data_IF_540716080421
#
_entry.id   IF_540716080421
#
_cell.length_a   1.000
_cell.length_b   1.000
_cell.length_c   1.000
_cell.angle_alpha   90.00
_cell.angle_beta   90.00
_cell.angle_gamma   90.00
#
_symmetry.space_group_name_H-M   'P 1'
#
loop_
_entity.id
_entity.type
_entity.pdbx_description
1 polymer ?
#
# COMPACT_ATOMS: atom_id res chain seq x y z
N UNK A 1 13.17 -0.80 3.06
CA UNK A 1 11.75 -1.14 3.70
C UNK A 1 11.77 -2.74 3.99
N UNK A 2 11.40 -3.70 4.51
CA UNK A 2 10.66 -4.95 4.30
C UNK A 2 9.40 -5.53 4.38
N UNK A 3 9.10 -6.36 3.97
CA UNK A 3 7.82 -6.99 3.97
C UNK A 3 7.24 -6.82 4.89
N UNK A 4 7.86 -6.98 6.57
CA UNK A 4 6.87 -6.93 7.67
C UNK A 4 6.94 -5.35 8.39
N UNK A 5 7.75 -4.46 7.43
CA UNK A 5 7.65 -3.00 7.98
C UNK A 5 6.94 -2.30 7.09
N UNK A 6 6.21 -2.44 5.38
CA UNK A 6 5.57 -2.43 4.78
C UNK A 6 4.47 -2.63 5.08
N UNK A 7 4.12 -4.15 6.13
CA UNK A 7 2.64 -4.45 6.19
C UNK A 7 2.03 -3.76 7.72
N UNK A 8 3.36 -2.79 8.18
CA UNK A 8 2.61 -2.61 9.41
C UNK A 8 2.46 -0.97 9.25
N UNK A 9 2.59 -0.54 8.14
CA UNK A 9 2.39 0.80 7.69
C UNK A 9 1.10 1.04 8.11
N UNK A 10 0.80 2.24 8.73
CA UNK A 10 -0.69 2.86 9.02
C UNK A 10 -0.78 3.34 7.98
N UNK A 11 -2.05 3.04 6.96
CA UNK A 11 -2.82 3.32 5.70
C UNK A 11 -4.29 4.07 6.31
N UNK A 12 -4.75 4.87 4.84
CA UNK A 12 -6.12 5.06 5.16
C UNK A 12 -6.62 4.14 4.74
N UNK A 13 -7.76 3.39 5.03
CA UNK A 13 -8.26 2.57 3.86
C UNK A 13 -10.12 2.73 4.55
N UNK A 14 -11.21 2.19 3.63
CA UNK A 14 -12.81 2.22 4.59
C UNK A 14 -13.08 0.55 5.25
N UNK A 15 -14.20 0.54 5.59
CA UNK A 15 -14.38 -0.42 6.56
C UNK A 15 -14.22 -1.99 5.54
N UNK A 16 -13.85 -2.39 4.00
CA UNK A 16 -13.86 -3.33 3.61
C UNK A 16 -12.48 -3.35 3.47
N UNK A 17 -11.14 -1.77 3.80
CA UNK A 17 -10.16 -2.50 3.59
C UNK A 17 -9.87 -2.04 1.98
N UNK A 18 -10.68 -1.15 1.74
CA UNK A 18 -10.65 -0.41 0.12
C UNK A 18 -9.48 0.96 0.68
N UNK A 19 -8.83 1.20 -0.57
CA UNK A 19 -8.66 2.65 -0.43
C UNK A 19 -9.83 3.74 -0.45
N UNK A 20 -9.36 4.45 -0.59
CA UNK A 20 -10.34 5.47 -0.15
C UNK A 20 -10.95 6.22 -1.21
N UNK A 21 -12.45 6.28 -1.60
CA UNK A 21 -12.51 6.96 -2.62
C UNK A 21 -13.91 7.93 -2.30
N UNK A 22 -14.76 8.37 -3.52
CA UNK A 22 -15.71 9.24 -3.15
C UNK A 22 -17.05 8.58 -2.59
N UNK A 23 -16.85 7.41 -2.64
CA UNK A 23 -18.39 6.85 -2.07
C UNK A 23 -17.90 7.19 -0.34
N UNK A 24 -19.14 7.83 0.00
CA UNK A 24 -20.08 8.26 1.23
C UNK A 24 -19.79 6.53 2.50
N UNK A 25 -18.38 6.66 3.07
CA UNK A 25 -18.20 5.69 3.54
C UNK A 25 -16.96 5.81 4.61
N UNK A 26 -17.34 5.65 5.72
CA UNK A 26 -16.18 6.06 6.89
C UNK A 26 -15.32 5.55 6.56
N UNK A 27 -14.08 6.14 6.88
CA UNK A 27 -12.34 6.19 6.78
C UNK A 27 -11.58 5.82 7.82
N UNK A 28 -10.68 4.67 8.14
CA UNK A 28 -10.05 3.94 9.07
C UNK A 28 -8.49 4.48 8.94
N UNK A 29 -7.92 4.54 9.88
CA UNK A 29 -6.31 4.49 9.81
C UNK A 29 -5.98 3.22 10.64
N UNK A 30 -5.24 2.43 10.09
CA UNK A 30 -4.56 1.47 10.45
C UNK A 30 -3.67 0.57 9.53
N UNK A 31 -3.04 -0.74 9.89
CA UNK A 31 -2.37 -1.43 9.37
C UNK A 31 -1.93 -1.92 8.37
N UNK A 32 -1.27 -1.80 7.08
CA UNK A 32 -2.14 -2.09 6.10
C UNK A 32 -2.41 -3.47 5.96
N UNK A 33 -1.51 -4.09 7.15
CA UNK A 33 -2.00 -6.08 6.77
C UNK A 33 -3.40 -5.79 7.05
N UNK A 34 -4.27 -5.29 7.41
CA UNK A 34 -5.67 -5.31 7.94
C UNK A 34 -6.80 -4.95 7.26
N UNK A 35 -6.17 -3.95 6.26
CA UNK A 35 -6.90 -4.13 4.99
C UNK A 35 -6.44 -4.69 4.04
N UNK A 36 -5.60 -5.95 4.11
CA UNK A 36 -5.54 -6.63 3.32
C UNK A 36 -6.33 -7.90 3.77
N UNK A 37 -6.25 -8.22 4.75
CA UNK A 37 -7.13 -9.22 6.05
C UNK A 37 -8.48 -9.07 5.07
N UNK A 38 -9.32 -7.53 5.53
CA UNK A 38 -10.62 -7.26 4.85
C UNK A 38 -10.65 -7.46 3.75
N UNK A 39 -9.61 -7.82 2.93
CA UNK A 39 -9.84 -7.75 1.07
C UNK A 39 -9.88 -9.66 0.36
N UNK A 40 -9.58 -10.19 1.96
CA UNK A 40 -9.39 -11.75 1.85
C UNK A 40 -8.25 -11.96 0.52
N UNK A 41 -6.89 -11.15 0.51
CA UNK A 41 -5.51 -11.50 0.03
C UNK A 41 -4.72 -12.68 0.08
N UNK A 42 -4.60 -12.98 -0.71
CA UNK A 42 -3.43 -14.65 -0.34
C UNK A 42 -2.00 -13.85 -0.14
N UNK A 43 -1.52 -14.29 0.35
CA UNK A 43 0.04 -14.23 0.45
C UNK A 43 0.97 -14.00 -0.38
N UNK A 44 0.63 -14.43 -1.40
CA UNK A 44 0.79 -14.79 -2.80
C UNK A 44 0.41 -13.16 -3.80
N UNK A 45 -0.67 -12.73 -3.17
CA UNK A 45 -0.98 -11.64 -3.72
C UNK A 45 -0.14 -10.42 -3.31
N UNK A 46 -0.15 -10.76 -1.69
CA UNK A 46 0.21 -9.31 -1.17
C UNK A 46 2.37 -9.10 -1.49
N UNK A 47 2.35 -10.64 -1.70
CA UNK A 47 3.80 -10.47 -1.87
C UNK A 47 4.05 -9.99 -3.45
N UNK A 48 3.40 -9.96 -4.28
CA UNK A 48 3.11 -9.22 -5.89
C UNK A 48 3.06 -7.71 -5.57
N UNK A 49 1.95 -7.38 -5.13
CA UNK A 49 1.95 -6.23 -4.41
C UNK A 49 3.19 -5.41 -3.17
N UNK A 50 3.47 -6.31 -2.57
CA UNK A 50 5.05 -5.90 -1.96
C UNK A 50 6.05 -5.71 -2.79
N UNK A 51 6.43 -6.80 -4.08
CA UNK A 51 7.51 -6.26 -5.01
C UNK A 51 7.27 -4.85 -6.18
N UNK A 52 6.09 -4.76 -6.82
CA UNK A 52 5.56 -3.67 -7.41
C UNK A 52 5.46 -2.61 -6.57
N UNK A 53 5.54 -2.47 -5.46
CA UNK A 53 5.90 -1.13 -4.37
C UNK A 53 7.48 -0.81 -4.55
N UNK A 54 7.75 -1.71 -4.52
CA UNK A 54 9.22 -1.66 -4.26
C UNK A 54 9.95 -0.92 -6.19
N UNK A 55 9.55 -1.21 -6.74
CA UNK A 55 9.38 -0.60 -8.24
C UNK A 55 9.21 0.76 -8.29
N UNK A 56 7.77 0.87 -7.79
CA UNK A 56 7.47 2.35 -8.20
C UNK A 56 8.01 3.34 -7.31
N UNK A 57 8.97 2.42 -5.97
CA UNK A 57 9.48 3.54 -5.37
C UNK A 57 11.10 3.93 -6.32
N UNK A 58 11.44 2.98 -6.93
CA UNK A 58 12.69 2.77 -7.84
C UNK A 58 12.57 3.93 -8.77
N UNK A 59 11.50 3.77 -9.04
CA UNK A 59 11.26 4.78 -10.90
C UNK A 59 10.76 5.90 -10.21
N UNK A 60 9.79 6.36 -9.04
CA UNK A 60 9.85 7.74 -8.35
C UNK A 60 11.21 8.53 -8.12
N UNK A 61 12.47 7.62 -7.78
CA UNK A 61 13.58 8.33 -7.43
C UNK A 61 14.45 8.13 -8.21
N UNK A 62 14.52 7.90 -9.78
CA UNK A 62 15.04 7.65 -11.03
C UNK A 62 14.62 9.18 -11.46
N UNK A 63 13.12 9.82 -11.49
CA UNK A 63 12.52 10.46 -11.92
C UNK A 63 13.24 11.58 -11.26
N UNK A 64 13.44 11.69 -9.70
CA UNK A 64 13.63 12.83 -9.29
C UNK A 64 14.67 13.22 -9.65
N UNK A 65 15.71 11.82 -9.74
CA UNK A 65 17.02 12.56 -10.16
C UNK A 65 17.61 12.91 -10.89
N UNK A 66 16.97 12.47 -12.89
CA UNK A 66 17.16 13.01 -13.72
C UNK A 66 16.56 14.57 -13.86
N UNK A 67 15.09 15.20 -12.88
CA UNK A 67 14.36 15.91 -13.19
C UNK A 67 15.35 17.07 -12.27
N UNK A 68 16.26 17.28 -11.63
CA UNK A 68 16.93 17.79 -10.65
C UNK A 68 18.39 17.73 -11.23
N UNK A 69 18.61 17.19 -12.04
CA UNK A 69 20.29 17.67 -12.70
C UNK A 69 20.19 17.99 -13.91
#
# INVERSE_FOLDING_TARGET
MTKEQWLNQTIMFDEWGRPPSLADVPLIYGARKKAFELRGYTENEIDKLYKGSKNDRLEQKLNKEYKNG
#
